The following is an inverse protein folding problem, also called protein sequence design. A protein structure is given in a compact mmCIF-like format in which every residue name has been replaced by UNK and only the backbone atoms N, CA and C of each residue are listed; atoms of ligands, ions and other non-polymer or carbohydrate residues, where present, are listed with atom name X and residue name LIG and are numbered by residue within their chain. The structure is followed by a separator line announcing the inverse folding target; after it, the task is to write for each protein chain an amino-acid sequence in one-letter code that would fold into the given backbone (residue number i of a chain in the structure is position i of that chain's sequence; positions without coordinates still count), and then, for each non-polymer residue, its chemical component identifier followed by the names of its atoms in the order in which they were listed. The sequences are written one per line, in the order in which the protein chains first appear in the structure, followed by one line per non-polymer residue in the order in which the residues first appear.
data_IF_863623816487
#
_entry.id   IF_863623816487
#
_cell.length_a   1.000
_cell.length_b   1.000
_cell.length_c   1.000
_cell.angle_alpha   90.00
_cell.angle_beta   90.00
_cell.angle_gamma   90.00
#
_symmetry.space_group_name_H-M   'P 1'
#
loop_
_entity.id
_entity.type
_entity.pdbx_description
1 polymer ?
#
# COMPACT_ATOMS: atom_id res chain seq x y z
N UNK A 1 -13.98 -16.80 9.53
CA UNK A 1 -12.67 -18.35 9.01
C UNK A 1 -11.12 -17.19 9.15
N UNK A 2 -10.22 -17.83 10.32
CA UNK A 2 -9.25 -16.93 10.40
C UNK A 2 -8.04 -17.17 8.76
N UNK A 3 -7.38 -16.29 8.76
CA UNK A 3 -6.59 -16.31 7.50
C UNK A 3 -6.15 -17.90 7.02
N UNK A 4 -5.09 -18.00 8.26
CA UNK A 4 -4.89 -19.25 8.20
C UNK A 4 -5.12 -20.71 7.98
N UNK A 5 -6.59 -20.39 8.37
CA UNK A 5 -7.62 -21.78 8.37
C UNK A 5 -8.31 -21.63 6.78
N UNK A 6 -8.16 -20.49 6.07
CA UNK A 6 -8.38 -19.98 4.43
C UNK A 6 -7.25 -20.85 3.11
N UNK A 7 -6.06 -21.02 4.06
CA UNK A 7 -4.89 -21.27 3.29
C UNK A 7 -4.35 -22.28 3.64
N UNK A 8 -4.80 -23.62 4.40
CA UNK A 8 -4.96 -24.66 4.67
C UNK A 8 -5.71 -25.54 3.72
N UNK A 9 -6.80 -25.05 3.66
CA UNK A 9 -8.26 -25.92 2.80
C UNK A 9 -7.77 -25.80 1.07
N UNK A 10 -6.75 -24.77 0.70
CA UNK A 10 -6.76 -24.70 -0.81
C UNK A 10 -7.87 -24.34 -1.13
N UNK A 11 -8.80 -23.26 -1.04
CA UNK A 11 -10.00 -22.70 -1.17
C UNK A 11 -8.81 -21.46 -2.02
N UNK A 12 -8.41 -21.65 -3.57
CA UNK A 12 -8.27 -20.71 -4.44
C UNK A 12 -9.53 -19.93 -4.71
N UNK A 13 -9.16 -18.53 -4.06
CA UNK A 13 -9.91 -17.35 -4.28
C UNK A 13 -10.14 -17.16 -5.57
N UNK A 14 -11.18 -17.25 -6.42
CA UNK A 14 -11.26 -16.32 -7.10
C UNK A 14 -11.85 -14.85 -7.54
N UNK A 15 -10.79 -14.06 -7.40
CA UNK A 15 -11.19 -12.73 -6.85
C UNK A 15 -11.53 -12.18 -8.70
N UNK A 16 -12.38 -10.95 -8.45
CA UNK A 16 -12.57 -9.92 -9.61
C UNK A 16 -11.89 -8.83 -9.17
N UNK A 17 -11.76 -7.94 -10.36
CA UNK A 17 -11.56 -6.26 -10.30
C UNK A 17 -12.60 -5.56 -9.34
N UNK A 18 -14.15 -5.70 -9.13
CA UNK A 18 -14.31 -5.53 -8.38
C UNK A 18 -14.60 -5.84 -7.05
N UNK A 19 -13.23 -6.75 -6.41
CA UNK A 19 -13.31 -6.80 -5.13
C UNK A 19 -12.39 -5.99 -5.10
N UNK A 20 -11.39 -4.97 -5.78
CA UNK A 20 -10.76 -3.93 -5.57
C UNK A 20 -11.59 -2.94 -5.51
N UNK A 21 -11.11 -2.02 -4.28
CA UNK A 21 -11.80 -0.86 -4.06
C UNK A 21 -10.93 0.24 -3.62
N UNK A 22 -11.05 1.53 -4.36
CA UNK A 22 -9.85 2.64 -3.90
C UNK A 22 -11.06 3.57 -2.90
N UNK A 23 -9.99 3.90 -1.91
CA UNK A 23 -10.32 4.94 -0.75
C UNK A 23 -9.59 6.42 -1.17
N UNK A 24 -10.15 7.55 -1.42
CA UNK A 24 -9.47 9.05 -0.69
C UNK A 24 -8.92 8.90 0.85
N UNK A 25 -7.47 8.92 0.92
CA UNK A 25 -7.40 8.65 2.64
C UNK A 25 -6.36 9.79 3.04
N UNK A 26 -6.15 10.35 1.73
CA UNK A 26 -5.04 11.98 2.45
C UNK A 26 -5.37 13.06 0.80
N UNK A 27 -4.48 14.11 0.70
CA UNK A 27 -4.96 14.94 -0.07
C UNK A 27 -3.91 16.21 0.28
N UNK A 28 -2.50 15.98 -0.45
CA UNK A 28 -1.13 17.36 0.09
C UNK A 28 -2.03 18.26 -1.48
N UNK A 29 -1.74 19.25 -0.71
CA UNK A 29 -1.54 20.94 -1.47
C UNK A 29 -0.43 21.56 -1.38
N UNK A 30 0.22 21.48 -2.77
CA UNK A 30 1.18 22.45 -3.03
C UNK A 30 1.13 23.39 -3.90
N UNK A 31 1.40 24.84 -3.51
CA UNK A 31 1.51 25.90 -4.98
C UNK A 31 -0.30 25.70 -5.53
N UNK A 32 -1.27 25.65 -4.50
CA UNK A 32 -2.46 25.40 -5.22
C UNK A 32 -3.01 24.20 -6.27
N UNK A 33 -1.88 23.41 -5.92
CA UNK A 33 -2.26 21.70 -7.34
C UNK A 33 -2.61 20.81 -5.47
N UNK A 34 -3.33 19.90 -6.03
CA UNK A 34 -3.89 19.00 -5.11
C UNK A 34 -2.97 17.58 -5.36
N UNK A 35 -2.60 16.91 -4.42
CA UNK A 35 -2.36 15.35 -4.98
C UNK A 35 -3.38 14.48 -4.06
N UNK A 36 -3.73 13.72 -4.59
CA UNK A 36 -4.41 12.72 -4.27
C UNK A 36 -3.88 11.48 -3.34
N UNK A 37 -4.10 10.94 -2.42
CA UNK A 37 -3.38 9.77 -1.83
C UNK A 37 -4.53 8.85 -1.75
N UNK A 38 -4.29 7.62 -2.39
CA UNK A 38 -5.43 6.25 -2.30
C UNK A 38 -4.67 5.28 -1.54
N UNK A 39 -5.67 4.83 -0.87
CA UNK A 39 -5.69 3.34 -0.01
C UNK A 39 -6.42 2.46 -0.66
N UNK A 40 -6.32 0.75 -1.22
CA UNK A 40 -7.13 0.07 -1.63
C UNK A 40 -7.57 -0.82 -0.96
N UNK A 41 -8.99 -1.34 -0.69
CA UNK A 41 -9.30 -2.54 -0.07
C UNK A 41 -9.27 -3.79 -1.27
N UNK A 42 -9.26 -4.99 -0.62
CA UNK A 42 -9.35 -6.56 -1.20
C UNK A 42 -10.23 -7.04 -0.85
N UNK A 43 -11.55 -7.19 -1.27
CA UNK A 43 -12.36 -7.86 -0.50
C UNK A 43 -12.37 -9.26 -0.82
N UNK A 44 -11.46 -10.36 0.49
CA UNK A 44 -10.82 -11.03 -0.18
C UNK A 44 -12.06 -12.29 1.06
N UNK A 45 -12.26 -13.40 0.31
CA UNK A 45 -13.37 -14.81 1.31
C UNK A 45 -12.39 -15.09 2.47
N UNK A 46 -10.97 -14.59 2.90
CA UNK A 46 -10.76 -14.70 4.14
C UNK A 46 -10.54 -13.75 4.97
N UNK A 47 -11.39 -12.68 4.87
CA UNK A 47 -11.61 -11.52 5.11
C UNK A 47 -10.98 -10.06 4.49
N UNK A 48 -10.91 -8.94 4.62
CA UNK A 48 -10.75 -7.47 4.08
C UNK A 48 -9.40 -7.60 4.38
N UNK A 49 -9.04 -7.42 3.25
CA UNK A 49 -7.32 -6.60 3.59
C UNK A 49 -6.92 -5.17 3.19
N UNK A 50 -6.50 -4.39 3.73
CA UNK A 50 -6.52 -3.54 3.32
C UNK A 50 -5.03 -2.83 3.14
N UNK A 51 -4.39 -2.04 1.99
CA UNK A 51 -3.55 -1.36 1.01
C UNK A 51 -3.10 -0.21 1.20
N UNK A 52 -2.13 -0.13 2.23
CA UNK A 52 -1.83 1.29 2.89
C UNK A 52 -3.07 1.66 3.68
N UNK A 53 -2.71 2.57 4.65
CA UNK A 53 -3.83 3.25 5.59
C UNK A 53 -3.86 4.53 5.54
N UNK A 54 -3.41 5.15 4.70
CA UNK A 54 -3.34 6.46 4.53
C UNK A 54 -2.90 7.57 5.43
N UNK A 55 -3.78 8.48 5.87
CA UNK A 55 -3.57 9.39 7.38
C UNK A 55 -4.62 9.77 8.04
N UNK A 56 -4.57 9.94 9.21
CA UNK A 56 -5.55 10.32 10.21
C UNK A 56 -5.38 11.75 10.87
N UNK A 57 -4.23 12.36 10.82
CA UNK A 57 -3.94 13.50 11.62
C UNK A 57 -2.41 13.76 10.72
N UNK A 58 -2.41 15.05 11.25
CA UNK A 58 -0.63 15.67 10.58
C UNK A 58 0.11 16.02 11.68
N UNK A 59 1.30 16.28 11.87
CA UNK A 59 1.50 17.09 12.59
C UNK A 59 2.32 18.54 12.12
N UNK A 60 2.51 19.71 13.03
CA UNK A 60 3.75 20.61 12.29
C UNK A 60 4.69 20.64 11.38
N UNK A 61 5.20 19.38 11.60
CA UNK A 61 6.48 18.97 10.96
C UNK A 61 6.23 18.41 9.27
N UNK A 62 4.84 17.63 9.29
CA UNK A 62 4.58 17.35 8.54
C UNK A 62 3.68 18.31 7.22
N UNK A 63 3.12 19.65 7.86
CA UNK A 63 3.10 20.41 7.21
C UNK A 63 4.10 21.80 7.08
N UNK A 64 4.97 21.51 6.65
CA UNK A 64 5.79 21.99 6.30
C UNK A 64 6.64 22.62 5.17
N UNK A 65 7.36 23.39 4.63
CA UNK A 65 7.93 23.83 3.26
C UNK A 65 6.68 24.15 2.21
N UNK A 66 5.98 24.24 2.38
CA UNK A 66 4.39 25.49 1.72
C UNK A 66 3.68 23.92 2.02
N UNK A 67 3.76 22.66 2.00
CA UNK A 67 2.94 21.65 2.03
C UNK A 67 1.95 21.53 2.66
N UNK A 68 0.81 21.41 2.60
CA UNK A 68 -0.57 21.66 3.75
C UNK A 68 -1.52 19.95 3.33
N UNK A 69 -1.37 19.09 4.21
CA UNK A 69 -1.60 17.34 4.22
C UNK A 69 -3.40 17.52 4.64
N UNK A 70 -3.97 17.01 3.98
CA UNK A 70 -5.26 16.91 4.59
C UNK A 70 -5.57 15.21 4.66
N UNK A 71 -5.75 14.87 5.62
CA UNK A 71 -6.10 13.33 6.28
C UNK A 71 -7.62 13.31 5.79
N UNK A 72 -7.52 12.14 5.02
CA UNK A 72 -9.22 11.46 4.87
C UNK A 72 -9.57 10.63 5.80
N UNK A 73 -9.54 10.32 6.98
CA UNK A 73 -9.65 8.91 7.65
C UNK A 73 -10.42 7.61 7.39
N UNK A 74 -10.43 6.39 6.90
CA UNK A 74 -11.32 5.20 6.65
C UNK A 74 -12.37 5.24 7.79
N UNK A 75 -13.73 5.23 7.27
CA UNK A 75 -14.67 4.88 8.04
C UNK A 75 -14.66 3.70 9.12
N UNK A 76 -15.15 4.18 10.19
CA UNK A 76 -15.03 3.10 11.05
C UNK A 76 -15.41 1.69 10.75
N UNK A 77 -16.86 1.51 9.84
CA UNK A 77 -17.28 0.81 9.85
C UNK A 77 -16.47 -0.35 8.76
N UNK A 78 -15.65 0.15 7.80
CA UNK A 78 -14.34 -0.30 6.65
C UNK A 78 -13.49 -0.24 7.79
N UNK A 79 -12.82 0.36 8.40
CA UNK A 79 -11.77 -0.24 9.60
C UNK A 79 -12.22 -1.33 10.58
N UNK A 80 -13.56 -1.68 11.08
CA UNK A 80 -13.74 -2.61 12.26
C UNK A 80 -14.08 -4.03 10.90
N UNK A 81 -14.05 -4.00 10.08
CA UNK A 81 -13.66 -5.03 8.68
C UNK A 81 -12.60 -5.48 8.66
N UNK A 82 -11.23 -4.72 8.85
CA UNK A 82 -10.08 -4.91 8.39
C UNK A 82 -9.24 -6.16 9.06
N UNK A 83 -9.36 -7.86 8.33
CA UNK A 83 -8.36 -8.55 9.22
C UNK A 83 -7.08 -8.68 8.37
N UNK A 84 -6.40 -7.72 7.59
CA UNK A 84 -5.17 -7.78 7.41
C UNK A 84 -4.84 -6.34 6.79
N UNK A 85 -3.36 -6.08 7.06
CA UNK A 85 -3.13 -4.58 6.79
C UNK A 85 -1.72 -4.93 5.56
N UNK A 86 -1.69 -4.34 4.39
CA UNK A 86 -0.54 -4.63 4.03
C UNK A 86 0.18 -2.86 3.46
N UNK A 87 1.48 -3.15 4.46
CA UNK A 87 2.25 -1.30 3.78
C UNK A 87 3.00 -1.31 2.43
N UNK A 88 3.04 -0.88 1.33
CA UNK A 88 3.65 -1.01 0.17
C UNK A 88 4.87 -0.22 1.04
N UNK A 89 5.16 0.90 1.04
CA UNK A 89 5.94 1.20 2.71
C UNK A 89 5.86 2.16 3.68
N UNK A 90 6.36 2.72 4.38
CA UNK A 90 6.30 3.04 5.90
C UNK A 90 6.38 5.28 5.79
N UNK A 91 5.99 5.86 4.53
CA UNK A 91 6.17 7.00 4.42
C UNK A 91 4.75 7.25 5.45
N UNK A 92 4.94 8.26 5.96
CA UNK A 92 4.04 8.74 6.84
C UNK A 92 2.08 8.89 5.97
N UNK A 93 2.39 9.47 5.12
CA UNK A 93 1.15 8.85 4.35
C UNK A 93 0.62 8.05 3.57
N UNK A 94 1.57 6.82 3.99
CA UNK A 94 0.81 5.28 4.02
C UNK A 94 0.74 4.71 4.74
N UNK A 95 1.25 4.70 5.99
CA UNK A 95 1.09 4.52 7.15
C UNK A 95 0.59 5.01 8.59
N UNK A 96 0.24 6.34 8.28
CA UNK A 96 -0.30 7.21 9.18
C UNK A 96 -1.57 6.69 10.04
N UNK A 97 -2.45 5.79 9.52
CA UNK A 97 -3.67 4.78 9.58
C UNK A 97 -3.63 4.22 10.21
N UNK A 98 -1.91 3.42 10.49
CA UNK A 98 -1.61 2.00 11.09
C UNK A 98 -2.29 1.82 12.63
N UNK A 99 -2.11 3.00 13.43
CA UNK A 99 -2.71 2.75 14.51
C UNK A 99 -4.04 2.35 14.95
N UNK A 100 -5.05 2.81 13.81
CA UNK A 100 -6.42 1.93 14.03
C UNK A 100 -6.23 0.52 14.20
N UNK A 101 -5.70 0.06 13.71
CA UNK A 101 -5.45 -1.28 13.40
C UNK A 101 -4.43 -2.23 14.76
N UNK A 102 -4.89 -2.21 16.02
CA UNK A 102 -3.80 -2.19 16.92
C UNK A 102 -4.46 -4.65 17.19
N UNK A 103 -3.34 -4.90 17.30
CA UNK A 103 -3.54 -6.72 17.00
C UNK A 103 -3.73 -7.09 15.80
N UNK A 104 -4.04 -5.80 14.59
CA UNK A 104 -4.10 -6.50 13.47
C UNK A 104 -2.91 -6.51 12.42
N UNK A 105 -3.05 -7.96 11.66
CA UNK A 105 -1.52 -8.26 11.05
C UNK A 105 -1.10 -7.25 9.95
N UNK A 106 0.13 -6.53 10.27
CA UNK A 106 0.59 -5.55 9.02
C UNK A 106 1.65 -6.00 8.37
N UNK A 107 1.76 -6.77 6.91
CA UNK A 107 2.60 -7.17 6.35
C UNK A 107 3.56 -6.14 5.43
N UNK A 108 4.92 -6.00 5.60
CA UNK A 108 5.85 -5.10 5.41
C UNK A 108 7.33 -5.94 4.90
N UNK A 109 7.78 -5.45 4.36
CA UNK A 109 9.19 -5.91 3.94
C UNK A 109 10.34 -5.76 5.48
N UNK A 110 10.88 -6.20 5.58
CA UNK A 110 11.97 -6.23 6.68
C UNK A 110 12.64 -4.71 6.69
N UNK A 111 13.64 -4.66 5.65
CA UNK A 111 14.55 -3.91 5.08
C UNK A 111 13.52 -2.21 5.16
N UNK A 112 12.17 -2.23 4.89
CA UNK A 112 10.99 -1.27 4.91
C UNK A 112 11.06 -0.63 6.55
N UNK A 113 11.08 -1.33 7.58
CA UNK A 113 10.47 -1.64 8.98
C UNK A 113 11.84 -1.15 9.59
N UNK A 114 13.07 -1.56 9.09
CA UNK A 114 14.31 -1.21 9.76
C UNK A 114 14.62 0.34 9.32
N UNK A 115 14.44 0.49 8.07
CA UNK A 115 14.62 2.37 7.74
C UNK A 115 13.72 3.22 8.57
N UNK A 116 12.36 2.60 8.41
CA UNK A 116 11.18 3.37 9.17
C UNK A 116 12.05 3.43 10.79
N UNK A 117 12.52 2.55 11.19
CA UNK A 117 12.96 2.87 12.40
C UNK A 117 14.20 3.88 12.89
N UNK A 118 14.82 3.79 11.70
CA UNK A 118 16.31 3.76 12.05
C UNK A 118 16.71 5.45 11.46
N UNK A 119 15.56 5.66 10.15
CA UNK A 119 16.25 6.82 9.61
C UNK A 119 15.25 8.06 9.92
N UNK A 120 16.15 9.14 9.48
CA UNK A 120 15.70 10.50 10.22
C UNK A 120 14.83 11.29 9.11
N UNK A 121 13.97 11.72 9.18
CA UNK A 121 12.81 12.14 8.51
C UNK A 121 11.94 11.36 7.44
N UNK A 122 11.87 9.89 7.81
CA UNK A 122 11.68 8.84 7.25
C UNK A 122 9.67 8.59 7.01
N UNK A 123 9.52 8.73 8.75
CA UNK A 123 8.44 8.62 9.02
C UNK A 123 8.18 9.40 10.51
N UNK A 124 7.08 9.33 10.97
CA UNK A 124 6.36 9.46 12.36
C UNK A 124 6.88 8.12 12.73
N UNK A 125 7.51 8.15 13.85
CA UNK A 125 8.26 6.38 14.19
C UNK A 125 6.87 6.76 15.21
N UNK A 126 6.40 7.25 16.14
CA UNK A 126 5.32 6.73 16.72
C UNK A 126 4.16 6.27 16.24
N UNK A 127 3.78 6.94 14.73
CA UNK A 127 3.15 5.95 13.86
C UNK A 127 3.34 4.24 13.45
N UNK A 128 4.26 4.12 13.50
CA UNK A 128 5.22 2.98 13.26
C UNK A 128 5.15 1.84 14.45
N UNK A 129 5.75 2.51 15.65
CA UNK A 129 5.87 1.80 16.64
C UNK A 129 4.78 2.00 17.76
N UNK A 130 3.61 1.99 17.44
CA UNK A 130 2.17 2.15 18.22
C UNK A 130 1.75 1.10 18.88
N UNK A 131 0.99 1.19 20.21
CA UNK A 131 0.59 0.15 21.23
C UNK A 131 -0.04 -0.91 20.50
N UNK A 132 0.41 -2.06 20.61
CA UNK A 132 -0.41 -2.95 19.39
C UNK A 132 -0.16 -3.17 18.10
N UNK A 133 1.01 -2.62 17.80
CA UNK A 133 1.11 -2.63 16.43
C UNK A 133 1.81 -4.27 16.39
N UNK A 134 1.59 -4.99 15.26
CA UNK A 134 2.15 -6.47 14.93
C UNK A 134 2.57 -6.90 13.68
N UNK A 135 3.59 -6.05 13.26
CA UNK A 135 4.20 -6.27 11.95
C UNK A 135 4.69 -8.05 11.33
N UNK A 136 4.28 -7.83 10.29
CA UNK A 136 4.78 -9.59 9.80
C UNK A 136 5.75 -8.99 9.05
N UNK A 137 7.20 -9.84 9.29
CA UNK A 137 7.76 -8.61 8.17
C UNK A 137 8.46 -9.88 7.05
N UNK A 138 8.48 -9.57 5.98
CA UNK A 138 9.01 -10.56 4.71
C UNK A 138 10.01 -9.84 4.56
N UNK A 139 11.10 -10.95 4.12
CA UNK A 139 12.27 -11.33 3.30
C UNK A 139 12.26 -11.42 1.51
N UNK A 140 11.64 -10.76 0.71
CA UNK A 140 11.62 -11.03 -0.12
C UNK A 140 10.09 -11.24 -0.47
N UNK A 141 9.64 -12.10 -1.64
CA UNK A 141 8.13 -12.25 -2.34
C UNK A 141 7.37 -13.41 -1.26
N UNK A 142 6.08 -13.14 -1.09
CA UNK A 142 5.62 -14.24 -0.05
C UNK A 142 3.77 -13.99 -0.50
N UNK A 143 3.19 -14.56 -0.98
CA UNK A 143 1.32 -15.12 -0.82
C UNK A 143 1.18 -14.98 0.44
N UNK A 144 0.35 -13.72 0.56
CA UNK A 144 -0.19 -13.62 1.98
C UNK A 144 -1.18 -14.17 2.34
N UNK A 145 -2.44 -14.16 1.14
CA UNK A 145 -3.36 -15.16 0.75
C UNK A 145 -3.42 -15.69 -0.36
N UNK A 146 -4.49 -16.63 -0.75
CA UNK A 146 -4.63 -17.28 -1.74
C UNK A 146 -4.97 -15.96 -3.21
N UNK A 147 -3.75 -15.82 -4.22
CA UNK A 147 -3.77 -15.03 -4.71
C UNK A 147 -4.07 -13.51 -4.44
N UNK A 148 -3.08 -13.44 -2.95
CA UNK A 148 -2.48 -11.89 -3.03
C UNK A 148 -1.54 -12.40 -2.28
N UNK A 149 -0.39 -11.45 -3.41
CA UNK A 149 1.18 -11.67 -3.04
C UNK A 149 2.10 -10.17 -3.17
N UNK A 150 2.70 -10.30 -2.46
CA UNK A 150 3.93 -9.30 -2.09
C UNK A 150 5.10 -9.62 -2.87
N UNK A 151 5.64 -8.68 -3.88
CA UNK A 151 6.16 -8.57 -4.49
C UNK A 151 7.51 -7.34 -3.86
N UNK A 152 8.98 -7.67 -3.36
CA UNK A 152 9.97 -6.32 -3.77
C UNK A 152 9.44 -5.49 -4.27
N UNK A 153 9.29 -4.32 -4.50
CA UNK A 153 9.57 -3.30 -5.27
C UNK A 153 10.71 -2.07 -4.98
N UNK A 154 11.51 -2.18 -5.08
CA UNK A 154 13.03 -1.21 -4.50
C UNK A 154 12.49 0.26 -5.59
N UNK A 155 12.86 1.02 -5.17
CA UNK A 155 12.95 2.36 -5.52
C UNK A 155 12.73 3.68 -4.86
N UNK A 156 11.49 4.15 -4.80
CA UNK A 156 10.99 4.71 -3.84
C UNK A 156 11.47 5.13 -2.70
N UNK A 157 11.62 3.52 -1.84
CA UNK A 157 12.28 3.79 -0.41
C UNK A 157 12.97 1.54 -1.06
N UNK A 158 14.07 1.61 0.13
CA UNK A 158 14.60 0.43 -0.69
C UNK A 158 13.97 -0.74 0.28
N UNK A 159 12.81 -0.61 1.05
CA UNK A 159 12.05 -1.72 1.24
C UNK A 159 10.70 -1.95 0.71
N UNK A 160 10.46 -0.69 -0.23
CA UNK A 160 9.08 -0.59 -1.11
C UNK A 160 8.59 -2.12 -1.64
N UNK A 161 7.36 -2.04 -1.59
CA UNK A 161 6.99 -3.71 -1.90
C UNK A 161 5.37 -3.66 -3.01
N UNK A 162 5.24 -3.75 -3.48
CA UNK A 162 3.84 -4.01 -4.37
C UNK A 162 2.62 -5.24 -4.40
N UNK A 163 1.74 -4.89 -4.16
CA UNK A 163 0.50 -6.21 -4.05
C UNK A 163 0.19 -6.30 -5.32
N UNK A 164 0.58 -7.95 -6.05
CA UNK A 164 -0.64 -8.04 -7.29
C UNK A 164 -1.50 -9.00 -6.66
N UNK A 165 -2.33 -8.99 -7.39
CA UNK A 165 -3.96 -9.14 -6.69
C UNK A 165 -3.96 -10.18 -8.33
N UNK A 166 -4.26 -11.56 -8.15
CA UNK A 166 -4.37 -12.35 -9.26
C UNK A 166 -6.36 -12.54 -9.40
N UNK A 167 -6.89 -11.97 -10.43
CA UNK A 167 -8.27 -11.73 -10.30
C UNK A 167 -8.52 -12.98 -12.08
N UNK A 168 -10.08 -13.13 -12.09
CA UNK A 168 -10.53 -13.77 -13.10
C UNK A 168 -9.85 -12.91 -14.42
N UNK A 169 -9.96 -11.99 -14.52
CA UNK A 169 -9.10 -11.36 -15.45
C UNK A 169 -8.01 -10.93 -15.96
N UNK A 170 -6.93 -11.47 -14.83
CA UNK A 170 -6.04 -11.79 -15.36
C UNK A 170 -5.33 -10.15 -13.86
N UNK A 171 -3.97 -10.33 -13.60
CA UNK A 171 -3.39 -9.95 -12.57
C UNK A 171 -3.57 -8.56 -12.69
N UNK A 172 -3.58 -8.05 -10.95
CA UNK A 172 -3.36 -6.06 -10.90
C UNK A 172 -2.53 -6.37 -10.11
N UNK A 173 -2.08 -5.11 -10.76
CA UNK A 173 -1.10 -4.30 -9.26
C UNK A 173 -1.65 -3.58 -8.48
N UNK A 174 -1.51 -2.94 -7.09
CA UNK A 174 -1.79 -1.96 -6.03
C UNK A 174 0.42 -2.04 -5.90
N UNK A 175 0.56 -0.88 -6.80
CA UNK A 175 1.54 -0.02 -6.64
C UNK A 175 2.18 0.12 -5.91
N UNK A 176 1.20 1.22 -5.06
CA UNK A 176 1.93 2.19 -3.68
C UNK A 176 2.55 3.29 -4.79
N UNK A 177 4.07 3.96 -4.20
CA UNK A 177 4.78 4.87 -4.70
C UNK A 177 6.03 3.64 -5.65
N UNK A 178 5.44 2.88 -6.43
CA UNK A 178 6.20 2.72 -7.12
C UNK A 178 6.59 3.72 -8.88
N UNK A 179 6.06 4.61 -8.37
CA UNK A 179 6.02 6.14 -9.41
C UNK A 179 4.95 6.60 -8.70
N UNK A 180 4.79 7.87 -8.42
CA UNK A 180 3.93 9.04 -8.16
C UNK A 180 3.00 9.17 -9.36
N UNK A 181 3.09 9.49 -10.40
CA UNK A 181 2.75 9.00 -12.04
C UNK A 181 2.79 8.17 -12.70
N UNK A 182 2.11 7.82 -13.66
CA UNK A 182 2.60 6.83 -14.80
C UNK A 182 4.20 7.21 -15.91
N UNK A 183 3.59 8.43 -15.90
CA UNK A 183 5.00 9.10 -16.85
C UNK A 183 6.37 9.12 -15.98
N UNK A 184 6.39 9.14 -14.82
CA UNK A 184 7.39 8.35 -13.96
C UNK A 184 7.92 6.89 -14.01
N UNK A 185 6.54 5.90 -13.58
CA UNK A 185 6.72 4.74 -13.36
C UNK A 185 7.30 4.15 -15.03
N UNK A 186 6.80 4.95 -16.47
CA UNK A 186 7.08 4.14 -17.40
C UNK A 186 8.16 4.81 -18.02
N UNK A 187 9.21 5.31 -17.24
CA UNK A 187 10.67 5.56 -17.66
C UNK A 187 11.19 4.20 -16.69
N UNK A 188 10.89 3.46 -15.56
CA UNK A 188 11.39 2.28 -15.48
C UNK A 188 13.32 2.18 -15.29
N UNK A 189 13.22 3.47 -14.38
CA UNK A 189 14.30 3.71 -13.77
C UNK A 189 14.92 3.14 -12.66
N UNK A 190 13.94 2.75 -11.99
CA UNK A 190 14.48 1.69 -10.76
C UNK A 190 14.09 0.06 -11.14
N UNK A 191 14.32 -0.44 -9.60
CA UNK A 191 14.25 -2.05 -10.14
C UNK A 191 12.45 -2.35 -10.07
N UNK A 192 12.02 -1.77 -9.65
CA UNK A 192 10.56 -1.82 -9.08
C UNK A 192 9.76 -1.52 -10.03
N UNK A 193 10.06 0.01 -10.78
CA UNK A 193 9.27 0.45 -12.01
C UNK A 193 9.28 -0.42 -13.03
N UNK A 194 10.58 -1.22 -13.37
CA UNK A 194 10.92 -2.27 -14.22
C UNK A 194 9.87 -3.95 -14.07
N UNK A 195 10.09 -4.03 -12.58
CA UNK A 195 8.86 -4.91 -12.19
C UNK A 195 7.65 -5.00 -12.91
N UNK A 196 6.90 -3.61 -12.66
CA UNK A 196 5.58 -3.16 -12.63
C UNK A 196 5.38 -3.32 -14.19
N UNK A 197 6.63 -2.88 -15.14
CA UNK A 197 6.40 -2.88 -16.30
C UNK A 197 6.66 -4.01 -17.11
N UNK A 198 7.01 -4.95 -16.59
CA UNK A 198 7.63 -6.12 -16.79
C UNK A 198 6.09 -7.24 -16.52
N UNK A 199 4.90 -6.56 -15.32
CA UNK A 199 3.63 -7.63 -14.86
C UNK A 199 3.08 -7.40 -16.07
N UNK A 200 3.01 -5.98 -16.73
CA UNK A 200 2.44 -5.56 -17.76
C UNK A 200 0.59 -5.39 -17.39
N UNK A 201 0.59 -5.18 -16.37
CA UNK A 201 -0.84 -5.63 -15.36
C UNK A 201 -1.33 -3.77 -15.34
N UNK A 202 -2.96 -3.85 -15.57
CA UNK A 202 -3.83 -3.13 -14.71
C UNK A 202 -3.15 -2.47 -13.68
N UNK A 203 -2.57 -1.50 -13.48
CA UNK A 203 -1.73 -0.28 -12.06
C UNK A 203 -2.26 0.28 -11.46
N UNK A 204 -2.51 0.26 -9.97
CA UNK A 204 -3.14 1.27 -9.07
C UNK A 204 -1.92 2.14 -8.73
N UNK A 205 -1.70 3.62 -8.87
CA UNK A 205 -0.54 4.21 -7.53
C UNK A 205 -1.23 5.02 -7.08
N UNK A 206 -0.83 5.40 -5.85
CA UNK A 206 -1.23 6.22 -4.89
C UNK A 206 -1.98 7.41 -5.10
N UNK A 207 -1.16 8.23 -5.93
CA UNK A 207 -1.25 9.60 -5.91
C UNK A 207 -2.03 9.75 -7.37
N UNK A 208 -2.64 8.52 -7.94
CA UNK A 208 -3.68 9.20 -9.23
C UNK A 208 -4.34 8.18 -9.34
N UNK A 209 -5.80 8.81 -9.99
CA UNK A 209 -6.73 8.27 -9.77
C UNK A 209 -7.34 7.41 -10.93
N UNK A 210 -6.47 7.33 -11.90
CA UNK A 210 -6.47 6.73 -13.32
C UNK A 210 -5.97 5.09 -12.65
N UNK A 211 -6.50 4.21 -13.68
CA UNK A 211 -5.53 2.87 -13.27
C UNK A 211 -5.71 2.10 -14.79
N UNK A 212 -4.57 1.80 -15.42
CA UNK A 212 -4.04 1.60 -16.59
C UNK A 212 -2.88 0.83 -16.41
N UNK A 213 -2.60 -0.13 -17.77
CA UNK A 213 -1.57 -0.49 -18.07
C UNK A 213 -0.45 -0.08 -18.80
N UNK A 214 0.63 0.17 -17.86
CA UNK A 214 1.85 0.70 -17.52
C UNK A 214 2.76 0.64 -19.21
N UNK A 215 3.34 1.51 -20.03
CA UNK A 215 3.71 1.05 -21.27
C UNK A 215 5.30 1.83 -21.05
N UNK A 216 6.36 1.09 -21.04
CA UNK A 216 7.53 1.30 -21.52
C UNK A 216 7.72 2.48 -22.18
N UNK A 217 8.19 3.42 -22.05
CA UNK A 217 8.59 4.78 -22.90
C UNK A 217 9.97 4.72 -24.48
N UNK A 218 9.50 4.06 -25.05
CA UNK A 218 10.71 4.44 -26.66
C UNK A 218 11.31 5.05 -26.44
#
# INVERSE_FOLDING_TARGET
MRPEEAAEKGVKAVLSRDDIRRHLTNEMVFDGDRLPGFSDTIEHPAGLVLVDTGMIDTTPEINGDGEEWHPHPLPDELVSRVAVVVNTHLHFDHCGGNRLFPGVPIHVQRRELADARTEDNYTVREWVDFPGATYVEHDGEAEILPGVRLLPAPGHTAGHQIVVVETDEGPVVLGGDVGHWFEELEGGDTPGQQLVLELAAPTYLTHVAEVRVPRRRS
#
